data_IF_326782764271
#
_entry.id   IF_326782764271
#
_cell.length_a   1.000
_cell.length_b   1.000
_cell.length_c   1.000
_cell.angle_alpha   90.00
_cell.angle_beta   90.00
_cell.angle_gamma   90.00
#
_symmetry.space_group_name_H-M   'P 1'
#
loop_
_entity.id
_entity.type
_entity.pdbx_description
1 polymer ?
#
# COMPACT_ATOMS: atom_id res chain seq x y z
N UNK A 1 21.90 21.16 27.40
CA UNK A 1 21.99 19.61 27.14
C UNK A 1 21.26 18.78 26.47
N UNK A 2 19.70 18.46 26.36
CA UNK A 2 18.86 17.66 25.73
C UNK A 2 18.89 18.35 24.18
N UNK A 3 18.60 19.82 24.02
CA UNK A 3 18.79 20.47 23.24
C UNK A 3 19.85 20.41 22.15
N UNK A 4 21.23 20.27 22.97
CA UNK A 4 22.25 20.22 21.95
C UNK A 4 22.29 18.85 21.52
N UNK A 5 22.04 17.85 22.14
CA UNK A 5 22.16 16.41 21.78
C UNK A 5 21.19 16.46 20.35
N UNK A 6 19.85 16.88 20.59
CA UNK A 6 19.10 16.86 19.55
C UNK A 6 19.61 17.75 18.67
N UNK A 7 20.18 18.84 18.06
CA UNK A 7 21.38 19.75 17.17
C UNK A 7 22.01 18.91 16.64
N UNK A 8 23.08 18.18 17.29
CA UNK A 8 24.20 17.49 17.41
C UNK A 8 23.31 15.94 16.18
N UNK A 9 22.36 15.42 17.09
CA UNK A 9 21.88 14.00 16.00
C UNK A 9 21.38 14.77 14.50
N UNK A 10 20.82 15.88 14.84
CA UNK A 10 20.14 16.23 13.03
C UNK A 10 21.24 16.67 12.60
N UNK A 11 22.28 17.53 12.90
CA UNK A 11 23.56 17.13 12.01
C UNK A 11 24.12 16.88 11.69
N UNK A 12 23.89 15.20 12.44
CA UNK A 12 24.93 13.93 12.21
C UNK A 12 23.84 13.45 11.16
N UNK A 13 22.94 13.40 11.21
CA UNK A 13 22.07 12.63 10.08
C UNK A 13 21.88 13.80 8.36
N UNK A 14 21.72 14.99 8.73
CA UNK A 14 22.12 15.66 8.04
C UNK A 14 23.39 15.39 6.50
N UNK A 15 24.50 15.17 7.71
CA UNK A 15 26.01 14.99 6.95
C UNK A 15 25.69 13.73 6.40
N UNK A 16 24.60 12.53 6.82
CA UNK A 16 24.63 11.34 6.23
C UNK A 16 23.65 11.54 4.99
N UNK A 17 22.78 12.21 4.89
CA UNK A 17 22.17 12.57 3.18
C UNK A 17 22.70 13.57 2.01
N UNK A 18 23.97 13.76 3.22
CA UNK A 18 24.52 15.24 1.81
C UNK A 18 25.63 14.46 0.47
N UNK A 19 25.63 13.04 1.02
CA UNK A 19 26.34 12.08 0.18
C UNK A 19 25.73 11.26 -0.99
N UNK A 20 24.46 11.60 -1.35
CA UNK A 20 23.74 11.03 -2.08
C UNK A 20 22.82 11.07 -3.03
N UNK A 21 22.34 12.75 -2.67
CA UNK A 21 21.38 13.31 -3.35
C UNK A 21 20.94 14.96 -3.87
N UNK A 22 20.30 14.94 -4.48
CA UNK A 22 19.83 16.15 -5.34
C UNK A 22 20.29 17.65 -4.73
N UNK A 23 20.84 18.45 -4.98
CA UNK A 23 21.01 19.16 -4.05
C UNK A 23 19.76 20.40 -3.71
N UNK A 24 18.98 20.47 -4.39
CA UNK A 24 17.84 21.57 -4.62
C UNK A 24 16.52 21.01 -3.30
N UNK A 25 16.90 19.58 -2.84
CA UNK A 25 16.11 18.65 -1.84
C UNK A 25 16.76 19.17 -0.85
N UNK A 26 17.84 19.15 -0.54
CA UNK A 26 19.01 19.33 0.23
C UNK A 26 18.71 21.18 0.95
N UNK A 27 18.55 21.99 0.30
CA UNK A 27 17.87 23.10 0.36
C UNK A 27 17.02 23.59 1.22
N UNK A 28 16.07 22.62 0.71
CA UNK A 28 14.77 22.66 1.06
C UNK A 28 14.63 22.03 2.74
N UNK A 29 15.08 20.71 2.98
CA UNK A 29 15.48 20.32 4.25
C UNK A 29 16.08 21.27 4.78
N UNK A 30 17.32 21.65 4.60
CA UNK A 30 17.99 22.63 5.42
C UNK A 30 17.34 24.45 5.56
N UNK A 31 15.91 24.56 5.13
CA UNK A 31 15.33 25.36 4.57
C UNK A 31 14.13 25.38 6.00
N UNK A 32 13.77 24.06 6.24
CA UNK A 32 12.91 23.45 7.14
C UNK A 32 13.33 23.62 8.61
N UNK A 33 14.81 23.13 8.60
CA UNK A 33 15.34 22.48 9.75
C UNK A 33 15.36 24.38 10.10
N UNK A 34 16.02 25.22 9.45
CA UNK A 34 16.64 26.88 9.82
C UNK A 34 14.98 27.05 10.74
N UNK A 35 13.84 26.59 9.81
CA UNK A 35 12.45 27.67 10.48
C UNK A 35 11.98 26.64 11.39
N UNK A 36 12.29 25.42 11.66
CA UNK A 36 12.55 24.69 13.02
C UNK A 36 12.72 24.99 14.14
N UNK A 37 14.56 25.80 13.87
CA UNK A 37 15.07 26.27 14.86
C UNK A 37 14.86 27.40 15.19
N UNK A 38 14.46 28.57 14.11
CA UNK A 38 13.77 29.60 14.63
C UNK A 38 12.39 29.52 15.23
N UNK A 39 11.28 28.24 14.82
CA UNK A 39 10.29 28.35 15.40
C UNK A 39 10.56 27.44 17.43
N UNK A 40 11.70 27.22 17.10
CA UNK A 40 11.90 26.35 18.40
C UNK A 40 13.08 27.57 19.19
N UNK A 41 13.76 28.61 18.84
CA UNK A 41 14.11 29.46 19.56
C UNK A 41 13.11 31.05 20.02
N UNK A 42 11.98 30.91 18.93
CA UNK A 42 10.86 31.73 19.23
C UNK A 42 9.72 31.15 20.54
N UNK A 43 10.15 29.85 20.88
CA UNK A 43 9.34 29.25 21.73
C UNK A 43 9.90 29.14 23.04
N UNK A 44 11.35 29.15 22.83
CA UNK A 44 12.13 29.52 24.23
C UNK A 44 12.43 31.12 24.60
N UNK A 45 12.23 31.94 23.40
CA UNK A 45 12.52 33.13 23.86
C UNK A 45 11.12 33.78 24.30
N UNK A 46 10.04 33.23 23.81
CA UNK A 46 8.82 33.50 24.43
C UNK A 46 8.80 32.85 26.09
N UNK A 47 9.49 31.60 25.72
CA UNK A 47 9.10 31.37 27.10
C UNK A 47 10.24 31.78 27.65
N UNK A 48 10.95 32.40 27.93
CA UNK A 48 12.09 32.88 28.51
C UNK A 48 11.67 34.90 28.83
N UNK A 49 11.05 35.24 28.15
CA UNK A 49 10.94 36.41 28.13
C UNK A 49 9.08 36.56 28.73
N UNK A 50 8.29 35.50 28.91
CA UNK A 50 7.31 35.47 29.41
C UNK A 50 7.92 35.12 31.00
N UNK A 51 7.92 36.03 32.22
CA UNK A 51 8.15 35.62 33.62
C UNK A 51 7.55 34.44 33.84
N UNK A 52 8.08 33.10 34.00
CA UNK A 52 7.22 31.68 34.18
C UNK A 52 6.83 31.79 35.54
N UNK A 53 7.94 32.65 36.59
CA UNK A 53 8.13 32.85 38.16
C UNK A 53 7.19 33.96 38.39
N UNK A 54 6.14 34.66 37.98
CA UNK A 54 4.98 35.39 38.27
C UNK A 54 3.80 34.91 37.45
N UNK A 55 4.10 34.13 36.64
CA UNK A 55 2.24 33.91 36.42
C UNK A 55 2.41 32.34 36.70
N UNK A 56 2.97 31.25 37.03
CA UNK A 56 2.45 30.26 37.88
C UNK A 56 2.31 30.21 39.07
N UNK A 57 1.81 31.53 39.96
CA UNK A 57 1.15 31.33 40.93
C UNK A 57 -0.27 31.19 40.54
N UNK A 58 -0.88 31.49 39.38
CA UNK A 58 -2.14 31.22 39.23
C UNK A 58 -2.27 29.36 38.63
N UNK A 59 -2.90 28.70 39.34
CA UNK A 59 -2.91 27.04 39.32
C UNK A 59 -3.76 27.05 37.90
N UNK A 60 -4.69 27.96 37.44
CA UNK A 60 -5.46 27.57 36.35
C UNK A 60 -4.68 27.65 35.21
N UNK A 61 -3.71 28.79 34.83
CA UNK A 61 -2.80 28.62 33.76
C UNK A 61 -2.17 27.74 33.76
N UNK A 62 -1.50 27.19 34.77
CA UNK A 62 -0.70 25.96 34.93
C UNK A 62 -1.21 24.72 33.76
N UNK A 63 -3.09 24.44 34.62
CA UNK A 63 -3.67 23.37 34.34
C UNK A 63 -3.79 23.73 32.86
N UNK A 64 -3.89 24.55 32.01
CA UNK A 64 -4.80 24.94 30.25
C UNK A 64 -3.24 24.66 30.30
N UNK A 65 -1.90 25.08 29.89
CA UNK A 65 -0.56 24.49 29.40
C UNK A 65 -0.48 23.45 29.61
N UNK A 66 -0.74 22.58 30.77
CA UNK A 66 -0.33 21.07 30.55
C UNK A 66 -1.19 19.95 29.64
N UNK A 67 -2.36 20.39 29.81
CA UNK A 67 -4.02 19.75 29.03
C UNK A 67 -3.45 20.23 27.43
N UNK A 68 -2.48 21.82 27.01
CA UNK A 68 -1.89 21.84 25.92
C UNK A 68 -1.23 21.12 25.60
N UNK A 69 -0.41 21.18 26.27
CA UNK A 69 1.07 20.10 25.65
C UNK A 69 0.29 18.81 25.74
N UNK A 70 -0.27 17.96 26.91
CA UNK A 70 -0.68 16.90 26.45
C UNK A 70 -1.27 16.50 25.02
N UNK A 71 -2.60 17.08 24.68
CA UNK A 71 -2.92 17.35 23.25
C UNK A 71 -2.27 17.14 22.29
N UNK A 72 -1.13 18.26 22.10
CA UNK A 72 0.07 18.07 21.47
C UNK A 72 0.70 16.79 21.14
N UNK A 73 1.13 16.35 22.33
CA UNK A 73 1.40 14.81 22.58
C UNK A 73 0.70 14.47 22.03
N UNK A 74 -0.67 13.81 22.60
CA UNK A 74 -1.27 12.83 21.51
C UNK A 74 -1.52 12.99 20.37
N UNK A 75 -1.81 14.47 19.86
CA UNK A 75 -1.35 14.49 17.76
C UNK A 75 -0.40 14.05 17.29
N UNK A 76 1.07 14.15 17.82
CA UNK A 76 2.25 14.28 17.26
C UNK A 76 2.60 12.40 17.47
N UNK A 77 2.52 11.72 18.53
CA UNK A 77 2.39 10.10 19.02
C UNK A 77 1.54 9.50 17.96
N UNK A 78 0.28 10.12 17.97
CA UNK A 78 -0.73 9.54 16.52
C UNK A 78 -0.21 9.57 15.35
N UNK A 79 0.52 11.03 14.95
CA UNK A 79 0.98 10.69 13.88
C UNK A 79 2.61 9.33 13.66
N UNK A 80 3.40 9.57 14.74
CA UNK A 80 4.09 8.60 14.67
C UNK A 80 4.02 7.29 14.60
N UNK A 81 3.04 7.08 14.93
CA UNK A 81 1.84 5.59 14.86
C UNK A 81 1.85 5.35 13.12
N UNK A 82 1.43 5.92 13.00
CA UNK A 82 1.17 6.45 11.05
C UNK A 82 2.08 6.21 10.44
N UNK A 83 3.42 6.58 10.74
CA UNK A 83 4.38 6.90 10.04
C UNK A 83 5.57 5.33 9.92
N UNK A 84 5.09 4.79 10.99
CA UNK A 84 5.95 3.46 11.15
C UNK A 84 5.29 2.44 10.38
N UNK A 85 3.69 2.48 10.09
CA UNK A 85 2.96 1.52 9.45
C UNK A 85 3.57 0.87 7.95
N UNK A 86 3.79 1.89 7.00
CA UNK A 86 4.81 1.52 5.84
C UNK A 86 6.14 0.93 5.97
N UNK A 87 6.62 1.29 6.99
CA UNK A 87 8.31 1.07 7.25
C UNK A 87 7.79 -0.72 7.64
N UNK A 88 6.95 -0.75 8.60
CA UNK A 88 6.62 -1.96 9.36
C UNK A 88 6.54 -3.25 8.04
N UNK A 89 5.41 -2.57 7.15
CA UNK A 89 5.56 -3.38 5.93
C UNK A 89 6.27 -3.78 5.09
N UNK A 90 6.92 -2.82 4.55
CA UNK A 90 8.74 -2.95 4.16
C UNK A 90 9.38 -3.82 4.73
N UNK A 91 9.44 -4.05 5.85
CA UNK A 91 10.31 -4.88 6.76
C UNK A 91 9.93 -6.06 6.68
N UNK A 92 8.76 -6.49 7.02
CA UNK A 92 8.13 -7.90 6.97
C UNK A 92 8.03 -8.19 6.06
N UNK A 93 8.15 -7.98 4.41
CA UNK A 93 8.60 -8.19 3.15
C UNK A 93 10.39 -8.57 2.97
N UNK A 94 10.84 -8.18 3.54
CA UNK A 94 12.08 -8.58 3.68
C UNK A 94 12.27 -10.26 4.46
N UNK A 95 11.75 -9.92 5.68
CA UNK A 95 11.52 -10.83 7.04
C UNK A 95 11.43 -12.30 6.98
N UNK A 96 10.02 -12.01 5.68
CA UNK A 96 8.97 -13.23 4.80
C UNK A 96 8.43 -12.58 4.17
N UNK A 97 9.23 -13.01 3.01
CA UNK A 97 8.85 -12.68 1.71
C UNK A 97 7.56 -14.14 1.48
N UNK A 98 6.38 -13.11 0.75
CA UNK A 98 5.22 -13.32 0.58
C UNK A 98 5.18 -14.99 -0.39
N UNK A 99 4.94 -15.99 -0.54
CA UNK A 99 5.54 -17.27 -1.48
C UNK A 99 4.13 -17.08 -2.44
N UNK A 100 4.25 -16.97 -3.63
CA UNK A 100 3.93 -16.06 -4.58
C UNK A 100 3.68 -17.96 -5.17
N UNK A 101 2.06 -17.68 -5.44
CA UNK A 101 1.38 -18.98 -5.85
C UNK A 101 2.11 -19.81 -6.90
N UNK A 102 2.08 -21.43 -6.26
CA UNK A 102 3.70 -22.35 -7.49
C UNK A 102 3.05 -21.99 -8.94
N UNK A 103 1.73 -22.10 -9.13
CA UNK A 103 1.09 -22.17 -10.84
C UNK A 103 1.64 -20.83 -11.45
N UNK A 104 1.83 -19.93 -10.92
CA UNK A 104 2.15 -18.37 -11.72
C UNK A 104 3.67 -18.07 -11.31
N UNK A 105 4.61 -18.89 -10.51
CA UNK A 105 5.88 -18.71 -10.04
C UNK A 105 6.81 -18.59 -10.68
N UNK A 106 7.03 -19.24 -12.13
CA UNK A 106 7.10 -19.39 -13.16
C UNK A 106 7.23 -17.96 -14.38
N UNK A 107 6.31 -17.03 -14.30
CA UNK A 107 5.98 -16.27 -14.97
C UNK A 107 6.11 -14.46 -14.52
N UNK A 108 6.37 -13.62 -14.97
CA UNK A 108 6.44 -12.75 -15.19
C UNK A 108 5.53 -11.35 -15.72
N UNK A 109 5.35 -10.36 -15.19
CA UNK A 109 5.15 -9.00 -15.85
C UNK A 109 5.83 -7.85 -15.98
N UNK A 110 4.91 -7.00 -17.59
CA UNK A 110 5.57 -6.00 -17.21
C UNK A 110 5.09 -4.72 -16.71
N UNK A 111 6.00 -4.61 -15.51
CA UNK A 111 5.69 -3.55 -14.97
C UNK A 111 7.04 -2.36 -14.13
N UNK A 112 6.61 -1.29 -13.74
CA UNK A 112 5.64 -0.44 -13.58
C UNK A 112 5.28 -0.07 -15.25
N UNK A 113 4.30 0.36 -15.45
CA UNK A 113 3.89 1.31 -16.42
C UNK A 113 3.94 2.49 -16.33
N UNK A 114 5.23 3.41 -17.09
CA UNK A 114 5.32 4.85 -17.31
C UNK A 114 4.57 5.74 -18.04
N UNK A 115 4.68 6.81 -17.64
CA UNK A 115 4.53 7.56 -18.85
C UNK A 115 5.20 7.64 -19.79
N UNK A 116 5.16 7.54 -21.01
CA UNK A 116 5.71 7.29 -22.58
C UNK A 116 5.34 8.40 -23.49
N UNK A 117 6.02 8.70 -24.31
CA UNK A 117 5.58 9.41 -25.39
C UNK A 117 4.38 9.03 -26.43
N UNK A 118 3.61 7.95 -25.98
CA UNK A 118 2.45 7.76 -26.06
C UNK A 118 0.88 8.97 -25.69
N UNK A 119 2.06 9.56 -24.58
CA UNK A 119 0.88 10.43 -24.03
C UNK A 119 1.18 12.07 -25.42
N UNK A 120 1.94 11.79 -25.83
CA UNK A 120 2.13 12.62 -26.76
C UNK A 120 1.27 13.06 -27.84
N UNK A 121 1.13 11.72 -28.85
CA UNK A 121 -0.04 11.45 -29.35
C UNK A 121 -1.50 11.58 -29.29
N UNK A 122 -1.92 11.73 -28.05
CA UNK A 122 -2.53 11.91 -27.52
C UNK A 122 -4.01 12.95 -28.33
N UNK A 123 -3.53 13.91 -29.20
CA UNK A 123 -3.88 14.89 -30.39
C UNK A 123 -4.56 14.30 -31.17
N UNK A 124 -4.64 13.22 -31.88
CA UNK A 124 -4.75 12.46 -33.02
C UNK A 124 -5.65 11.35 -32.41
N UNK A 125 -7.17 11.81 -33.01
CA UNK A 125 -8.42 10.68 -33.16
C UNK A 125 -8.17 9.32 -32.71
N UNK A 126 -9.06 8.86 -31.43
CA UNK A 126 -9.07 7.77 -31.24
C UNK A 126 -8.69 6.38 -32.10
N UNK A 127 -8.73 6.39 -33.26
CA UNK A 127 -8.32 5.81 -34.53
C UNK A 127 -6.71 5.58 -35.00
N UNK A 128 -6.30 6.25 -34.63
CA UNK A 128 -4.42 6.34 -34.67
C UNK A 128 -4.34 5.88 -32.79
N UNK A 129 -4.70 4.80 -32.35
CA UNK A 129 -3.78 4.02 -31.82
C UNK A 129 -2.80 2.62 -32.22
N UNK A 130 -2.31 3.79 -33.33
CA UNK A 130 -1.77 2.89 -34.83
C UNK A 130 -0.30 2.64 -34.71
N UNK A 131 0.34 1.43 -33.86
CA UNK A 131 0.75 0.63 -33.72
C UNK A 131 0.51 -0.66 -33.50
N UNK A 132 0.87 -1.53 -34.32
CA UNK A 132 0.33 -3.04 -34.70
C UNK A 132 0.84 -3.60 -33.68
N UNK A 133 -0.14 -3.64 -32.41
CA UNK A 133 0.84 -4.30 -30.82
C UNK A 133 0.46 -6.06 -31.32
N UNK A 134 -0.42 -6.53 -32.76
CA UNK A 134 -0.68 -8.12 -32.96
C UNK A 134 0.75 -8.52 -33.22
N UNK A 135 1.62 -8.40 -33.52
CA UNK A 135 2.84 -9.09 -33.90
C UNK A 135 3.09 -9.57 -32.33
N UNK A 136 3.15 -8.21 -31.04
CA UNK A 136 3.53 -8.57 -29.90
C UNK A 136 2.99 -9.24 -29.34
N UNK A 137 1.56 -8.76 -29.22
CA UNK A 137 0.18 -10.16 -28.35
C UNK A 137 0.57 -11.67 -29.23
N UNK A 138 0.70 -11.74 -30.53
CA UNK A 138 1.52 -13.42 -31.32
C UNK A 138 2.18 -13.48 -30.47
N UNK A 139 3.06 -13.17 -30.28
CA UNK A 139 4.76 -13.66 -29.88
C UNK A 139 4.51 -13.92 -28.38
N UNK A 140 3.52 -13.43 -27.74
CA UNK A 140 3.33 -13.88 -26.53
C UNK A 140 2.30 -14.78 -26.32
N UNK A 141 0.96 -14.64 -26.82
CA UNK A 141 0.75 -15.96 -26.88
C UNK A 141 1.00 -17.28 -27.20
N UNK A 142 2.05 -17.12 -28.42
CA UNK A 142 2.95 -18.27 -28.82
C UNK A 142 3.75 -18.80 -27.85
N UNK A 143 4.77 -17.54 -27.22
CA UNK A 143 5.47 -18.20 -26.41
C UNK A 143 4.58 -18.83 -24.74
N UNK A 144 3.48 -18.51 -25.00
CA UNK A 144 2.46 -19.81 -23.79
C UNK A 144 1.96 -18.59 -22.28
N UNK A 145 1.77 -17.98 -23.07
CA UNK A 145 1.49 -16.20 -21.79
C UNK A 145 -0.16 -16.97 -21.82
N UNK A 146 -0.45 -16.74 -20.70
CA UNK A 146 -1.69 -17.09 -20.04
C UNK A 146 -2.41 -15.64 -19.63
N UNK A 147 -3.23 -15.54 -19.67
CA UNK A 147 -4.91 -14.51 -19.58
C UNK A 147 -5.67 -15.08 -18.90
N UNK A 148 -6.27 -14.28 -17.59
CA UNK A 148 -7.38 -14.38 -16.27
C UNK A 148 -7.93 -13.14 -16.40
N UNK A 149 -8.94 -12.39 -17.30
CA UNK A 149 -9.66 -11.24 -16.35
C UNK A 149 -10.82 -11.46 -16.18
N UNK A 150 -11.14 -10.77 -14.41
CA UNK A 150 -12.06 -11.15 -13.67
C UNK A 150 -12.63 -9.79 -13.52
N UNK A 151 -12.09 -8.57 -14.24
CA UNK A 151 -12.44 -7.28 -13.90
C UNK A 151 -14.49 -7.05 -14.08
N UNK A 152 -14.57 -7.64 -15.40
CA UNK A 152 -16.24 -7.51 -15.17
C UNK A 152 -17.23 -8.16 -14.22
N UNK A 153 -16.46 -9.50 -13.75
CA UNK A 153 -17.39 -11.08 -13.65
C UNK A 153 -17.44 -9.72 -11.37
N UNK A 154 -16.38 -9.25 -11.20
CA UNK A 154 -16.13 -8.40 -9.70
C UNK A 154 -17.31 -6.88 -9.72
N UNK A 155 -17.48 -6.75 -11.35
CA UNK A 155 -18.53 -5.25 -11.17
C UNK A 155 -19.93 -5.16 -11.08
N UNK A 156 -20.11 -4.49 -9.71
CA UNK A 156 -21.59 -5.29 -8.37
C UNK A 156 -22.71 -4.66 -9.54
N UNK A 157 -22.44 -3.61 -10.74
CA UNK A 157 -23.34 -3.07 -11.18
C UNK A 157 -23.94 -3.86 -12.46
N UNK A 158 -22.86 -4.43 -12.79
CA UNK A 158 -23.29 -5.63 -13.63
C UNK A 158 -24.27 -6.86 -13.91
N UNK A 159 -25.34 -6.51 -14.20
CA UNK A 159 -26.19 -7.77 -14.44
C UNK A 159 -26.14 -9.05 -14.51
N UNK A 160 -26.16 -10.29 -14.35
CA UNK A 160 -25.51 -11.38 -14.17
C UNK A 160 -24.89 -11.87 -15.46
N UNK A 161 -25.97 -11.45 -16.25
CA UNK A 161 -25.84 -11.45 -17.87
C UNK A 161 -23.72 -10.91 -18.30
N UNK A 162 -23.61 -9.82 -17.59
CA UNK A 162 -22.24 -9.10 -17.97
C UNK A 162 -21.48 -9.51 -16.68
N UNK A 163 -21.48 -10.55 -15.86
CA UNK A 163 -20.19 -10.75 -14.73
C UNK A 163 -19.73 -11.75 -15.69
N UNK A 164 -18.94 -11.41 -16.90
CA UNK A 164 -18.46 -12.12 -17.55
C UNK A 164 -16.93 -12.60 -17.05
N UNK A 165 -15.92 -13.34 -17.35
CA UNK A 165 -14.60 -13.60 -17.44
C UNK A 165 -14.44 -13.83 -18.72
N UNK A 166 -12.55 -13.52 -18.91
CA UNK A 166 -12.35 -13.51 -20.50
C UNK A 166 -10.84 -14.13 -20.09
N UNK A 167 -10.52 -15.08 -20.82
CA UNK A 167 -9.50 -15.80 -20.95
C UNK A 167 -8.86 -16.39 -22.57
N UNK A 168 -7.76 -16.41 -22.24
CA UNK A 168 -7.07 -17.37 -23.52
C UNK A 168 -6.74 -18.60 -23.92
N UNK A 169 -6.79 -18.89 -25.11
CA UNK A 169 -6.77 -20.58 -25.04
C UNK A 169 -5.61 -20.78 -24.26
N UNK A 170 -4.38 -20.21 -23.84
CA UNK A 170 -3.12 -21.01 -23.20
C UNK A 170 -3.64 -21.36 -21.70
N UNK A 171 -4.59 -20.39 -21.52
CA UNK A 171 -5.40 -20.89 -20.02
C UNK A 171 -6.21 -22.06 -19.95
N UNK A 172 -6.88 -21.97 -21.03
CA UNK A 172 -7.57 -23.18 -21.05
C UNK A 172 -7.12 -24.44 -21.54
N UNK A 173 -6.26 -25.01 -21.88
CA UNK A 173 -4.74 -25.58 -22.00
C UNK A 173 -4.44 -25.92 -20.42
N UNK A 174 -3.94 -24.86 -20.00
CA UNK A 174 -3.55 -25.09 -18.68
C UNK A 174 -4.65 -25.22 -17.26
N UNK A 175 -5.85 -24.90 -17.58
CA UNK A 175 -6.78 -25.39 -16.89
C UNK A 175 -7.93 -25.36 -17.57
N UNK A 176 -8.53 -26.75 -18.04
CA UNK A 176 -9.46 -27.48 -18.88
C UNK A 176 -10.46 -27.47 -18.42
N UNK A 177 -11.36 -26.50 -18.93
CA UNK A 177 -12.79 -26.76 -19.00
C UNK A 177 -13.65 -27.62 -19.60
N UNK A 178 -14.37 -28.24 -18.73
CA UNK A 178 -15.00 -29.69 -18.94
C UNK A 178 -17.01 -28.75 -19.56
N UNK A 179 -16.97 -29.51 -20.66
CA UNK A 179 -18.00 -29.84 -21.39
C UNK A 179 -19.52 -30.78 -20.41
N UNK A 180 -20.42 -29.99 -21.15
CA UNK A 180 -21.87 -31.29 -20.04
C UNK A 180 -21.66 -32.70 -20.82
N UNK A 181 -20.58 -32.67 -21.69
CA UNK A 181 -20.42 -34.02 -22.52
C UNK A 181 -19.36 -35.15 -21.79
N UNK A 182 -18.89 -34.69 -20.57
CA UNK A 182 -17.46 -34.89 -19.84
C UNK A 182 -16.18 -34.83 -20.52
N UNK A 183 -16.57 -33.68 -22.11
CA UNK A 183 -15.32 -33.68 -23.04
C UNK A 183 -14.28 -32.22 -22.38
N UNK A 184 -12.96 -32.10 -22.64
CA UNK A 184 -12.59 -31.25 -22.54
C UNK A 184 -13.22 -30.07 -23.19
N UNK A 185 -13.48 -28.45 -23.23
CA UNK A 185 -13.61 -27.59 -24.05
C UNK A 185 -12.13 -27.51 -25.40
N UNK A 186 -12.03 -27.57 -26.53
CA UNK A 186 -10.87 -27.50 -27.43
C UNK A 186 -11.37 -26.50 -28.02
N UNK A 187 -10.56 -25.30 -28.44
CA UNK A 187 -10.52 -24.41 -29.02
C UNK A 187 -9.48 -24.14 -30.05
N UNK A 188 -9.35 -24.01 -31.26
CA UNK A 188 -7.93 -23.85 -32.23
C UNK A 188 -7.77 -22.62 -32.17
N UNK A 189 -6.53 -22.56 -31.76
CA UNK A 189 -5.82 -21.16 -31.65
C UNK A 189 -6.04 -19.80 -32.95
N UNK A 190 -6.47 -20.54 -33.63
CA UNK A 190 -6.64 -19.52 -34.91
C UNK A 190 -8.45 -19.35 -35.52
N UNK A 191 -9.09 -19.83 -34.43
CA UNK A 191 -10.60 -19.69 -34.71
C UNK A 191 -11.12 -17.92 -34.61
N UNK A 192 -11.73 -17.53 -35.53
CA UNK A 192 -11.86 -16.28 -36.20
C UNK A 192 -13.35 -15.65 -35.02
N UNK A 193 -14.22 -16.90 -34.84
CA UNK A 193 -15.94 -16.58 -34.22
C UNK A 193 -15.64 -16.73 -32.98
N UNK A 194 -16.04 -15.40 -32.59
CA UNK A 194 -16.27 -15.15 -30.72
C UNK A 194 -16.81 -16.55 -29.92
N UNK A 195 -16.09 -16.94 -29.11
CA UNK A 195 -15.96 -18.01 -28.14
C UNK A 195 -16.44 -17.66 -27.03
N UNK A 196 -17.89 -18.44 -26.50
CA UNK A 196 -19.16 -17.83 -25.30
C UNK A 196 -18.74 -19.11 -24.29
N UNK A 197 -18.70 -19.56 -22.95
CA UNK A 197 -18.69 -20.77 -22.45
C UNK A 197 -19.95 -20.35 -21.26
N UNK A 198 -20.96 -21.15 -21.86
CA UNK A 198 -21.52 -20.73 -20.81
C UNK A 198 -22.43 -21.69 -19.60
N UNK A 199 -22.23 -21.89 -18.43
CA UNK A 199 -22.78 -23.00 -18.02
C UNK A 199 -24.25 -23.63 -17.53
N UNK A 200 -23.73 -24.90 -17.48
CA UNK A 200 -25.84 -25.37 -17.62
C UNK A 200 -26.28 -24.71 -16.67
N UNK A 201 -26.21 -23.89 -15.45
CA UNK A 201 -27.29 -23.47 -15.02
C UNK A 201 -27.96 -22.36 -15.53
N UNK A 202 -27.02 -21.69 -16.44
CA UNK A 202 -28.19 -20.60 -17.48
C UNK A 202 -28.19 -20.84 -18.42
N UNK A 203 -28.62 -22.39 -18.92
CA UNK A 203 -29.13 -22.89 -20.64
C UNK A 203 -30.62 -22.53 -20.35
N UNK A 204 -31.62 -21.99 -19.44
CA UNK A 204 -32.71 -22.00 -19.11
C UNK A 204 -33.12 -20.20 -19.73
N UNK A 205 -31.91 -19.75 -19.78
CA UNK A 205 -31.95 -18.37 -20.00
C UNK A 205 -31.18 -18.33 -21.42
N UNK A 206 -31.08 -19.14 -22.03
CA UNK A 206 -29.74 -19.41 -23.79
C UNK A 206 -30.58 -18.24 -24.58
N UNK A 207 -31.94 -18.52 -24.82
CA UNK A 207 -32.67 -17.84 -25.76
C UNK A 207 -32.43 -16.02 -25.58
N UNK A 208 -32.32 -15.87 -24.78
CA UNK A 208 -31.58 -14.44 -24.28
C UNK A 208 -30.76 -13.94 -24.32
N UNK A 209 -29.85 -14.70 -23.80
CA UNK A 209 -28.19 -15.13 -23.85
C UNK A 209 -28.18 -14.84 -25.20
N UNK A 210 -28.36 -15.26 -25.87
CA UNK A 210 -28.49 -15.80 -27.16
C UNK A 210 -28.46 -14.34 -28.02
N UNK A 211 -29.99 -13.84 -27.76
CA UNK A 211 -30.22 -12.75 -28.43
C UNK A 211 -29.76 -11.62 -28.20
N UNK A 212 -29.22 -11.15 -27.22
CA UNK A 212 -28.07 -10.58 -26.79
C UNK A 212 -26.61 -10.23 -27.02
N UNK A 213 -25.68 -11.46 -27.46
CA UNK A 213 -24.37 -11.63 -28.01
C UNK A 213 -24.96 -11.03 -29.44
N UNK A 214 -25.57 -11.40 -30.11
CA UNK A 214 -25.81 -11.49 -31.46
C UNK A 214 -26.31 -10.14 -31.83
N UNK A 215 -26.89 -9.28 -31.00
CA UNK A 215 -27.64 -8.07 -31.31
C UNK A 215 -27.00 -6.91 -30.67
N UNK A 216 -25.85 -6.98 -29.15
CA UNK A 216 -25.90 -5.69 -28.99
C UNK A 216 -24.15 -5.56 -28.82
N UNK A 217 -23.48 -6.80 -29.17
CA UNK A 217 -22.22 -6.47 -28.82
C UNK A 217 -21.33 -5.88 -30.38
N UNK A 218 -21.93 -4.90 -30.98
CA UNK A 218 -21.26 -4.68 -32.70
C UNK A 218 -20.66 -3.30 -32.53
N UNK A 219 -19.33 -3.48 -32.48
CA UNK A 219 -19.00 -2.09 -32.35
C UNK A 219 -18.53 -0.95 -33.60
N UNK A 220 -19.23 -2.39 -34.48
CA UNK A 220 -19.29 -1.89 -36.26
C UNK A 220 -20.44 -1.54 -36.75
N UNK A 221 -21.31 -2.04 -35.86
CA UNK A 221 -22.93 -1.43 -36.33
C UNK A 221 -23.08 -2.78 -37.47
N UNK A 222 -22.33 -4.07 -37.14
CA UNK A 222 -23.38 -4.47 -38.05
C UNK A 222 -23.72 -5.48 -37.19
N UNK A 223 -25.05 -6.22 -37.90
CA UNK A 223 -26.12 -7.54 -37.13
C UNK A 223 -25.10 -8.72 -37.20
N UNK A 224 -24.46 -9.13 -35.87
CA UNK A 224 -23.65 -10.07 -35.59
C UNK A 224 -24.88 -11.62 -36.27
N UNK A 225 -24.22 -12.67 -37.32
CA UNK A 225 -24.68 -13.94 -37.81
C UNK A 225 -24.21 -14.94 -36.52
N UNK A 226 -25.19 -16.10 -36.68
CA UNK A 226 -25.16 -17.13 -36.04
C UNK A 226 -23.56 -17.88 -35.89
N UNK A 227 -23.47 -17.82 -37.40
CA UNK A 227 -22.33 -18.33 -38.26
C UNK A 227 -21.08 -17.33 -37.32
N UNK A 228 -21.02 -16.30 -36.64
CA UNK A 228 -19.83 -15.43 -36.18
C UNK A 228 -19.86 -16.06 -34.57
N UNK A 229 -20.20 -16.51 -34.09
CA UNK A 229 -20.32 -16.91 -32.49
C UNK A 229 -20.54 -18.24 -31.95
N UNK A 230 -19.35 -19.01 -31.05
CA UNK A 230 -19.73 -20.71 -31.03
C UNK A 230 -19.73 -20.57 -29.60
N UNK A 231 -21.17 -21.03 -29.30
CA UNK A 231 -21.87 -21.25 -27.69
C UNK A 231 -21.23 -22.95 -27.57
N UNK A 232 -20.44 -23.06 -26.10
CA UNK A 232 -20.05 -24.04 -25.71
C UNK A 232 -21.49 -24.50 -23.75
N UNK A 233 -22.04 -25.32 -23.77
CA UNK A 233 -21.79 -25.60 -22.74
C UNK A 233 -20.93 -26.22 -21.81
N UNK A 234 -20.75 -25.90 -21.01
CA UNK A 234 -19.60 -26.29 -19.64
C UNK A 234 -20.60 -26.92 -18.58
N UNK A 235 -19.55 -27.74 -17.49
CA UNK A 235 -20.54 -28.40 -16.24
C UNK A 235 -20.53 -26.98 -15.26
N UNK A 236 -21.68 -27.05 -14.44
CA UNK A 236 -21.53 -25.98 -13.60
C UNK A 236 -20.46 -26.43 -12.31
N UNK A 237 -20.39 -25.28 -11.92
CA UNK A 237 -19.61 -25.50 -10.27
C UNK A 237 -18.30 -25.95 -10.78
N UNK A 238 -17.33 -25.16 -11.80
CA UNK A 238 -16.04 -25.72 -11.85
C UNK A 238 -15.29 -24.61 -11.44
N UNK A 239 -14.02 -24.71 -10.60
CA UNK A 239 -13.36 -23.68 -10.22
C UNK A 239 -12.26 -23.06 -11.61
N UNK A 240 -12.22 -21.92 -11.30
CA UNK A 240 -11.21 -20.62 -12.28
C UNK A 240 -10.65 -20.26 -11.45
N UNK A 241 -9.34 -20.59 -11.74
CA UNK A 241 -7.86 -20.09 -10.83
C UNK A 241 -7.80 -18.49 -11.58
N UNK A 242 -8.08 -17.66 -10.59
CA UNK A 242 -7.73 -16.39 -10.90
C UNK A 242 -7.00 -15.39 -10.74
N UNK A 243 -5.94 -15.07 -11.48
CA UNK A 243 -4.61 -15.03 -11.17
C UNK A 243 -4.22 -12.55 -11.05
N UNK A 244 -4.85 -12.17 -11.47
CA UNK A 244 -5.46 -11.16 -12.32
C UNK A 244 -6.04 -9.95 -10.86
N UNK A 245 -5.96 -10.52 -9.41
CA UNK A 245 -5.93 -9.60 -8.21
C UNK A 245 -4.56 -10.01 -7.10
N UNK A 246 -4.48 -9.22 -6.63
CA UNK A 246 -3.51 -8.91 -5.36
C UNK A 246 -3.15 -10.48 -5.39
N UNK A 247 -4.13 -11.15 -4.78
CA UNK A 247 -3.67 -12.74 -4.13
C UNK A 247 -4.51 -13.57 -5.41
N UNK A 248 -4.00 -14.59 -5.71
CA UNK A 248 -4.93 -15.77 -6.78
C UNK A 248 -6.24 -15.79 -5.79
N UNK A 249 -7.24 -15.81 -6.43
CA UNK A 249 -8.25 -16.52 -6.13
C UNK A 249 -8.82 -18.02 -6.72
N UNK A 250 -10.27 -18.59 -6.19
CA UNK A 250 -10.71 -19.40 -6.84
C UNK A 250 -12.38 -18.94 -7.02
N UNK A 251 -12.63 -19.01 -8.45
CA UNK A 251 -14.27 -18.40 -8.50
C UNK A 251 -14.93 -19.86 -8.95
N UNK A 252 -15.81 -20.11 -7.96
CA UNK A 252 -16.61 -21.68 -7.90
C UNK A 252 -17.82 -21.39 -8.83
N UNK A 253 -18.31 -20.10 -9.29
CA UNK A 253 -19.18 -20.19 -10.06
C UNK A 253 -19.33 -19.01 -11.01
N UNK A 254 -18.62 -19.44 -12.31
CA UNK A 254 -18.49 -18.37 -13.03
C UNK A 254 -19.71 -18.28 -14.11
N UNK A 255 -20.07 -16.99 -14.22
CA UNK A 255 -21.15 -17.36 -15.35
C UNK A 255 -21.12 -16.95 -16.90
N UNK A 256 -20.30 -16.33 -17.32
CA UNK A 256 -20.60 -16.51 -18.64
C UNK A 256 -18.46 -16.09 -18.84
N UNK A 257 -18.07 -17.72 -19.67
CA UNK A 257 -16.16 -17.47 -20.32
C UNK A 257 -16.25 -16.92 -21.42
N UNK A 258 -15.52 -16.19 -21.91
CA UNK A 258 -14.98 -15.38 -23.39
C UNK A 258 -14.06 -16.12 -23.49
N UNK A 259 -13.56 -17.20 -24.23
CA UNK A 259 -12.57 -17.63 -24.82
C UNK A 259 -12.10 -16.97 -26.07
N UNK A 260 -10.72 -15.83 -26.06
CA UNK A 260 -10.14 -15.35 -26.98
C UNK A 260 -8.78 -16.11 -27.85
N UNK A 261 -9.02 -15.60 -29.11
CA UNK A 261 -7.57 -16.10 -29.82
C UNK A 261 -7.14 -14.73 -30.74
N UNK A 262 -6.31 -14.50 -30.81
CA UNK A 262 -6.07 -13.42 -31.72
C UNK A 262 -6.44 -13.04 -32.75
N UNK A 263 -7.32 -14.14 -33.57
CA UNK A 263 -8.27 -13.63 -35.13
C UNK A 263 -9.42 -13.49 -34.40
N UNK A 264 -10.12 -13.69 -33.23
CA UNK A 264 -11.47 -13.22 -32.50
C UNK A 264 -11.10 -11.89 -31.66
N UNK A 265 -10.22 -11.84 -31.43
CA UNK A 265 -10.30 -10.51 -30.55
C UNK A 265 -9.93 -9.19 -31.33
N UNK A 266 -10.99 -8.00 -31.19
CA UNK A 266 -11.02 -6.98 -31.72
C UNK A 266 -9.56 -5.77 -31.94
N UNK A 267 -8.66 -5.83 -32.54
CA UNK A 267 -7.64 -4.48 -32.90
C UNK A 267 -7.51 -3.65 -31.59
N UNK A 268 -8.65 -3.16 -31.46
CA UNK A 268 -9.07 -1.98 -30.53
C UNK A 268 -8.97 -2.88 -28.88
N UNK A 269 -8.67 -4.39 -28.72
CA UNK A 269 -8.74 -4.96 -27.03
C UNK A 269 -7.45 -5.37 -27.35
N UNK A 270 -6.38 -5.61 -28.37
CA UNK A 270 -5.38 -6.04 -28.17
C UNK A 270 -4.38 -5.42 -27.53
N UNK A 271 -4.65 -3.99 -26.61
CA UNK A 271 -4.10 -3.58 -25.61
C UNK A 271 -4.56 -4.26 -24.36
N UNK A 272 -3.09 -5.38 -24.35
CA UNK A 272 -3.47 -6.30 -22.90
C UNK A 272 -2.36 -5.69 -22.13
N UNK A 273 -1.40 -5.16 -21.88
CA UNK A 273 -0.89 -4.69 -21.11
C UNK A 273 -1.08 -3.79 -20.23
N UNK A 274 -1.45 -3.56 -19.21
CA UNK A 274 -1.91 -3.07 -18.12
C UNK A 274 -0.83 -1.80 -17.68
N UNK A 275 -0.23 -3.07 -17.38
CA UNK A 275 0.97 -2.42 -15.97
C UNK A 275 0.30 -2.17 -14.51
N UNK A 276 -0.46 -2.93 -14.34
CA UNK A 276 -1.25 -2.94 -12.64
C UNK A 276 -0.88 -4.75 -11.97
N UNK A 277 0.63 -4.51 -12.32
CA UNK A 277 1.82 -5.55 -11.40
C UNK A 277 0.95 -6.84 -11.14
N UNK A 278 0.51 -7.45 -9.96
CA UNK A 278 -0.18 -8.80 -9.58
C UNK A 278 -1.40 -8.77 -9.80
N UNK A 279 -2.46 -7.78 -10.08
CA UNK A 279 -3.32 -7.26 -11.21
C UNK A 279 -3.38 -7.48 -12.85
N UNK A 280 -2.35 -7.70 -13.24
CA UNK A 280 -2.08 -7.86 -14.57
C UNK A 280 -2.95 -9.20 -14.65
N UNK A 281 -4.16 -8.91 -15.96
CA UNK A 281 -4.52 -10.41 -16.39
C UNK A 281 -3.55 -11.00 -17.10
N UNK A 282 -2.85 -10.29 -18.06
CA UNK A 282 -1.65 -11.58 -18.72
C UNK A 282 -1.00 -11.69 -17.99
N UNK A 283 -0.06 -12.74 -18.24
CA UNK A 283 1.45 -13.54 -17.46
C UNK A 283 2.01 -14.31 -18.26
N UNK A 284 3.48 -13.25 -18.20
CA UNK A 284 4.14 -13.86 -19.44
C UNK A 284 4.88 -15.20 -18.92
N UNK A 285 5.60 -16.51 -19.75
CA UNK A 285 6.12 -17.53 -19.11
C UNK A 285 7.81 -16.45 -19.01
N UNK A 286 8.48 -17.30 -18.06
CA UNK A 286 9.93 -16.99 -18.21
C UNK A 286 10.71 -17.72 -18.98
N UNK A 287 11.62 -16.97 -20.24
CA UNK A 287 12.38 -17.63 -21.08
C UNK A 287 13.87 -17.31 -20.43
N UNK A 288 14.03 -18.72 -19.68
CA UNK A 288 15.59 -17.68 -18.80
C UNK A 288 15.18 -16.89 -18.03
N UNK A 289 16.35 -16.04 -17.41
CA UNK A 289 16.42 -14.75 -16.67
C UNK A 289 15.17 -13.75 -17.55
N UNK A 290 14.48 -12.80 -16.18
CA UNK A 290 13.84 -12.00 -16.84
C UNK A 290 14.13 -10.98 -17.93
N UNK A 291 15.50 -10.89 -17.75
CA UNK A 291 16.12 -10.02 -18.55
C UNK A 291 16.29 -10.31 -19.51
N UNK A 292 16.53 -12.00 -20.01
CA UNK A 292 16.77 -12.50 -21.48
C UNK A 292 15.21 -12.21 -21.99
N UNK A 293 14.17 -12.80 -21.42
CA UNK A 293 12.96 -12.47 -21.61
C UNK A 293 12.12 -11.27 -22.29
N UNK A 294 13.16 -10.25 -21.25
CA UNK A 294 11.91 -8.75 -22.08
C UNK A 294 13.53 -8.68 -23.24
N UNK A 295 14.80 -8.57 -22.86
CA UNK A 295 15.39 -8.35 -24.57
C UNK A 295 14.52 -9.28 -25.94
N UNK A 296 14.03 -10.45 -25.64
CA UNK A 296 13.09 -11.13 -26.56
C UNK A 296 11.95 -10.09 -27.00
N UNK A 297 11.59 -9.82 -26.50
CA UNK A 297 10.35 -8.64 -26.25
C UNK A 297 10.55 -7.40 -26.82
N UNK A 298 12.11 -6.64 -26.58
CA UNK A 298 12.59 -5.86 -26.78
C UNK A 298 12.18 -5.21 -28.34
N UNK A 299 12.24 -5.84 -29.21
CA UNK A 299 12.21 -5.36 -30.33
C UNK A 299 10.63 -4.89 -31.23
N UNK A 300 10.08 -5.93 -30.17
CA UNK A 300 8.72 -6.04 -30.48
C UNK A 300 7.89 -5.02 -30.06
N UNK A 301 8.44 -4.57 -28.96
CA UNK A 301 7.56 -3.26 -27.77
C UNK A 301 8.03 -1.73 -28.37
N UNK A 302 9.49 -2.06 -29.45
CA UNK A 302 10.01 -1.09 -29.78
C UNK A 302 8.81 -0.80 -31.09
N UNK A 303 8.83 -1.69 -31.65
CA UNK A 303 7.90 -1.54 -33.12
C UNK A 303 6.32 -0.94 -32.73
N UNK A 304 6.00 -1.54 -31.50
CA UNK A 304 4.51 -1.20 -30.68
C UNK A 304 4.72 0.09 -30.37
N UNK A 305 5.92 0.86 -29.90
CA UNK A 305 6.35 2.41 -29.18
C UNK A 305 5.69 2.00 -27.90
N UNK A 306 6.02 1.00 -27.26
CA UNK A 306 5.65 0.85 -25.99
C UNK A 306 6.76 0.52 -25.05
N UNK A 307 8.45 0.68 -25.57
CA UNK A 307 9.16 0.53 -24.61
C UNK A 307 9.71 1.46 -23.47
N UNK A 308 8.85 2.80 -23.78
CA UNK A 308 9.04 3.74 -22.67
C UNK A 308 8.08 3.79 -21.83
N UNK A 309 6.88 2.84 -21.83
CA UNK A 309 6.05 2.72 -21.53
C UNK A 309 6.30 1.55 -20.40
N UNK A 310 6.82 0.50 -20.87
CA UNK A 310 7.08 -0.63 -20.30
C UNK A 310 8.53 -0.81 -20.08
N UNK A 311 9.58 -0.30 -19.36
CA UNK A 311 11.27 -0.68 -19.47
C UNK A 311 11.55 -1.89 -18.65
N UNK A 312 10.95 -2.55 -18.03
CA UNK A 312 10.81 -3.66 -17.22
C UNK A 312 10.00 -4.65 -17.16
N UNK A 313 10.30 -6.52 -17.03
CA UNK A 313 9.42 -7.38 -16.79
C UNK A 313 10.27 -7.60 -15.49
N UNK A 314 9.03 -7.65 -14.75
CA UNK A 314 9.14 -8.36 -13.24
C UNK A 314 8.91 -9.86 -13.32
N UNK A 315 9.85 -10.44 -12.68
CA UNK A 315 9.29 -11.68 -12.24
C UNK A 315 8.30 -12.00 -10.89
N UNK A 316 7.30 -12.66 -11.13
CA UNK A 316 6.33 -12.59 -9.86
C UNK A 316 6.75 -12.73 -8.38
N UNK A 317 7.68 -13.56 -8.16
CA UNK A 317 8.60 -13.66 -7.27
C UNK A 317 9.41 -12.91 -6.85
N UNK A 318 9.44 -11.41 -7.34
CA UNK A 318 10.30 -10.63 -7.15
C UNK A 318 9.50 -9.31 -7.18
N UNK A 319 8.01 -9.24 -7.61
CA UNK A 319 7.12 -8.30 -8.15
C UNK A 319 6.49 -7.47 -6.49
N UNK A 320 6.22 -7.73 -5.58
CA UNK A 320 6.54 -7.66 -4.29
C UNK A 320 7.48 -6.75 -3.71
N UNK A 321 8.64 -7.52 -3.81
CA UNK A 321 9.72 -6.36 -3.39
C UNK A 321 10.31 -5.24 -4.31
N UNK A 322 9.40 -5.34 -5.66
CA UNK A 322 9.56 -4.31 -6.42
C UNK A 322 8.71 -3.47 -6.65
N UNK A 323 7.79 -3.84 -6.09
CA UNK A 323 6.66 -2.43 -5.75
C UNK A 323 6.82 -1.68 -4.66
N UNK A 324 7.39 -2.51 -3.34
CA UNK A 324 7.52 -2.15 -2.25
C UNK A 324 8.79 -0.95 -2.52
N UNK A 325 10.17 -1.99 -3.60
CA UNK A 325 10.61 -0.50 -3.89
C UNK A 325 10.03 0.76 -4.58
N UNK A 326 9.62 0.41 -5.77
CA UNK A 326 9.42 1.15 -6.15
C UNK A 326 8.49 2.55 -5.38
N UNK A 327 7.30 2.22 -4.77
CA UNK A 327 6.66 2.96 -3.49
C UNK A 327 7.32 3.60 -2.52
N UNK A 328 8.81 3.04 -2.20
CA UNK A 328 9.75 3.12 -1.10
C UNK A 328 11.20 4.10 -1.50
N UNK A 329 11.34 3.86 -3.02
CA UNK A 329 12.82 4.20 -3.45
C UNK A 329 13.09 5.58 -3.14
N UNK A 330 12.05 6.05 -3.47
CA UNK A 330 12.53 7.79 -3.38
C UNK A 330 12.57 8.25 -2.30
N UNK A 331 12.45 7.15 -1.02
CA UNK A 331 12.05 7.76 0.35
C UNK A 331 12.26 7.19 1.57
N UNK A 332 12.76 5.92 1.50
CA UNK A 332 13.19 4.77 2.64
C UNK A 332 13.96 5.54 4.25
N UNK A 333 15.00 6.26 3.18
CA UNK A 333 16.12 7.06 4.50
C UNK A 333 15.22 8.15 5.07
N UNK A 334 14.43 9.13 3.82
CA UNK A 334 13.89 9.98 4.79
C UNK A 334 12.67 9.95 5.72
N UNK A 335 11.61 8.69 5.57
CA UNK A 335 10.98 8.07 6.23
C UNK A 335 11.34 7.86 7.51
N UNK A 336 12.48 6.87 7.17
CA UNK A 336 13.20 6.35 8.69
C UNK A 336 14.23 8.15 9.86
N UNK A 337 14.23 8.90 8.79
CA UNK A 337 15.21 10.48 9.40
C UNK A 337 13.52 11.13 9.74
N UNK A 338 12.54 11.22 8.96
CA UNK A 338 11.31 11.36 9.99
C UNK A 338 10.45 10.89 10.90
N UNK A 339 10.97 9.79 10.77
CA UNK A 339 10.55 8.81 11.78
C UNK A 339 11.22 9.25 13.51
N UNK A 340 12.74 8.90 13.28
CA UNK A 340 13.69 9.40 13.90
C UNK A 340 13.47 10.40 14.86
N UNK A 341 13.51 11.72 13.90
CA UNK A 341 13.07 12.99 14.29
C UNK A 341 11.38 13.31 15.20
N UNK A 342 10.33 12.33 14.84
CA UNK A 342 9.33 12.63 15.17
C UNK A 342 9.20 11.56 15.87
N UNK A 343 9.86 10.29 16.72
CA UNK A 343 9.78 9.60 17.90
C UNK A 343 10.77 10.72 18.77
N UNK A 344 11.93 11.20 18.54
CA UNK A 344 12.63 11.98 19.45
C UNK A 344 11.76 13.42 20.18
N UNK A 345 11.03 13.55 19.02
CA UNK A 345 10.18 14.99 19.49
C UNK A 345 8.97 14.18 20.29
N UNK A 346 8.39 12.77 20.02
CA UNK A 346 7.44 12.36 21.05
C UNK A 346 8.53 12.01 22.50
N UNK A 347 9.52 11.65 22.74
CA UNK A 347 10.32 11.58 24.28
C UNK A 347 10.36 12.55 24.59
N UNK A 348 10.78 13.89 24.08
CA UNK A 348 10.57 15.24 24.71
C UNK A 348 9.26 15.89 24.85
N UNK A 349 8.30 15.48 24.25
CA UNK A 349 7.05 15.79 24.95
C UNK A 349 6.88 15.32 26.32
N UNK A 350 6.55 13.42 25.89
CA UNK A 350 6.29 12.91 27.11
C UNK A 350 7.11 13.39 28.48
N UNK A 351 8.62 13.86 28.61
CA UNK A 351 9.54 14.26 29.56
C UNK A 351 8.99 15.86 30.09
N UNK A 352 8.47 16.31 28.92
CA UNK A 352 8.08 17.75 28.91
C UNK A 352 6.39 17.54 29.88
N UNK A 353 5.71 16.81 29.15
CA UNK A 353 4.38 16.93 29.97
C UNK A 353 4.71 15.89 31.17
N UNK A 354 5.02 15.16 31.75
CA UNK A 354 5.12 14.52 32.84
C UNK A 354 5.90 15.71 33.89
N UNK A 355 7.17 16.61 33.40
CA UNK A 355 7.47 17.20 34.63
C UNK A 355 6.60 18.65 34.75
N UNK A 356 6.01 19.08 33.56
CA UNK A 356 4.63 19.91 33.36
C UNK A 356 3.61 19.37 34.67
N UNK A 357 3.33 18.40 34.45
CA UNK A 357 2.55 17.53 35.86
C UNK A 357 2.86 17.45 37.03
N UNK A 358 4.55 17.04 37.64
CA UNK A 358 4.86 17.20 38.02
C UNK A 358 4.62 18.33 39.28
N UNK A 359 4.91 19.37 38.48
CA UNK A 359 5.51 20.91 38.91
C UNK A 359 4.10 21.45 39.22
N UNK A 360 2.90 21.33 38.72
CA UNK A 360 1.19 21.54 39.21
C UNK A 360 0.89 20.90 40.55
N UNK A 361 1.52 20.08 40.45
CA UNK A 361 0.94 19.18 41.99
C UNK A 361 2.37 18.53 42.91
N UNK A 362 3.08 19.62 42.78
CA UNK A 362 5.00 19.12 43.25
C UNK A 362 4.09 18.78 45.23
N UNK A 363 3.50 19.61 45.87
CA UNK A 363 3.43 19.79 46.90
C UNK A 363 2.43 18.75 47.42
N UNK A 364 1.47 18.08 46.47
CA UNK A 364 0.85 17.11 46.42
C UNK A 364 1.71 15.89 46.91
N UNK A 365 2.08 15.51 45.88
CA UNK A 365 2.66 14.91 45.71
C UNK A 365 4.19 14.50 46.55
N UNK A 366 4.79 15.14 47.29
CA UNK A 366 6.33 15.20 47.82
C UNK A 366 5.47 14.72 49.13
N UNK A 367 4.33 15.30 49.65
CA UNK A 367 3.31 15.06 50.96
C UNK A 367 3.25 13.66 50.79
N UNK A 368 2.77 13.11 50.07
CA UNK A 368 2.14 12.00 50.08
C UNK A 368 3.10 10.82 49.52
N UNK A 369 4.26 11.02 48.99
CA UNK A 369 5.36 10.44 49.15
C UNK A 369 6.44 10.32 50.48
N UNK A 370 6.30 11.42 51.01
CA UNK A 370 6.70 11.12 52.31
C UNK A 370 5.75 10.65 53.23
N UNK A 371 4.13 10.50 53.57
CA UNK A 371 3.76 9.61 54.14
C UNK A 371 3.35 8.22 53.55
N UNK A 372 4.29 7.55 52.40
CA UNK A 372 4.37 6.18 52.44
C UNK A 372 3.65 5.83 51.44
N UNK A 373 2.75 6.52 50.63
CA UNK A 373 1.72 6.91 49.52
C UNK A 373 2.23 5.91 48.60
N UNK A 374 2.25 5.03 47.79
CA UNK A 374 2.81 3.92 46.63
C UNK A 374 2.51 4.80 45.68
N UNK A 375 3.78 4.86 44.70
CA UNK A 375 3.93 5.23 43.54
C UNK A 375 2.59 5.29 42.64
N UNK A 376 1.82 4.48 42.70
CA UNK A 376 0.97 4.24 40.83
C UNK A 376 -0.17 4.84 41.82
N UNK A 377 -0.86 5.09 43.04
CA UNK A 377 -1.84 5.67 43.48
C UNK A 377 -1.65 7.22 43.73
N UNK A 378 -0.33 7.39 43.62
CA UNK A 378 0.37 8.87 43.94
C UNK A 378 0.01 9.34 42.60
N UNK A 379 0.34 8.97 41.81
CA UNK A 379 0.35 9.56 39.94
C UNK A 379 -0.65 9.37 39.17
N UNK A 380 -2.24 8.61 39.60
CA UNK A 380 -3.30 7.65 39.30
C UNK A 380 -3.57 8.55 37.86
N UNK A 381 -3.77 9.66 38.07
CA UNK A 381 -4.26 10.33 37.22
C UNK A 381 -3.57 10.55 35.79
N UNK A 382 -2.19 10.59 36.04
CA UNK A 382 -1.42 10.73 34.69
C UNK A 382 -1.33 9.11 33.90
N UNK A 383 -1.30 7.89 34.92
CA UNK A 383 -1.56 7.09 34.15
C UNK A 383 -3.01 6.65 33.41
N UNK A 384 -4.17 7.43 34.02
CA UNK A 384 -5.95 7.31 33.79
C UNK A 384 -5.51 8.14 32.42
N UNK A 385 -4.53 9.32 32.02
CA UNK A 385 -4.35 9.69 30.95
C UNK A 385 -3.83 8.85 29.96
N UNK A 386 -2.66 8.52 29.98
CA UNK A 386 -2.34 7.88 29.27
C UNK A 386 -3.06 6.03 29.18
N UNK A 387 -3.63 5.63 30.09
CA UNK A 387 -4.78 4.58 29.50
C UNK A 387 -5.72 5.08 28.47
N UNK A 388 -6.21 6.13 28.51
CA UNK A 388 -7.58 6.75 28.39
C UNK A 388 -6.85 7.30 27.03
N UNK A 389 -5.97 7.38 26.62
CA UNK A 389 -4.87 7.75 25.15
C UNK A 389 -5.00 6.61 24.54
N UNK A 390 -4.44 5.45 24.63
CA UNK A 390 -4.30 4.22 24.16
C UNK A 390 -5.48 3.34 23.93
N UNK A 391 -6.02 3.59 24.86
CA UNK A 391 -8.00 3.68 24.63
C UNK A 391 -8.36 3.53 23.29
N UNK A 392 -8.31 4.98 22.85
CA UNK A 392 -8.78 5.93 21.76
C UNK A 392 -8.02 5.41 20.59
N UNK A 393 -6.91 4.87 20.64
CA UNK A 393 -5.88 4.94 19.14
C UNK A 393 -6.58 3.15 19.50
N UNK A 394 -6.72 2.16 20.40
CA UNK A 394 -7.29 0.96 19.99
C UNK A 394 -8.79 0.91 19.27
N UNK A 395 -9.35 2.06 20.14
CA UNK A 395 -10.90 1.97 19.30
C UNK A 395 -10.71 2.62 17.39
N UNK A 396 -10.01 3.45 17.58
CA UNK A 396 -9.69 4.14 15.85
C UNK A 396 -8.74 3.24 14.88
N UNK A 397 -8.01 2.18 15.44
CA UNK A 397 -7.41 0.73 14.30
C UNK A 397 -8.78 -0.06 14.28
N UNK A 398 -9.65 -0.74 15.77
CA UNK A 398 -10.89 -1.59 15.79
C UNK A 398 -11.34 -0.96 14.84
N UNK A 399 -12.03 0.51 13.88
CA UNK A 399 -12.74 0.82 13.18
C UNK A 399 -11.63 0.94 11.36
N UNK A 400 -11.00 1.07 11.84
CA UNK A 400 -10.37 1.04 10.39
C UNK A 400 -9.98 -0.13 9.50
N UNK A 401 -9.27 -0.67 10.47
CA UNK A 401 -8.76 -2.09 10.00
C UNK A 401 -7.60 -2.77 11.47
N UNK A 402 -8.07 -4.06 11.25
CA UNK A 402 -7.07 -5.16 12.60
C UNK A 402 -6.14 -5.42 12.10
N UNK A 403 -5.04 -5.46 11.62
CA UNK A 403 -3.90 -5.99 11.21
C UNK A 403 -2.90 -5.96 12.92
N UNK A 404 -2.47 -7.35 12.76
CA UNK A 404 -1.14 -8.07 13.87
C UNK A 404 -0.28 -7.11 13.73
N UNK A 405 0.16 -6.40 12.35
CA UNK A 405 1.44 -5.55 13.13
C UNK A 405 0.99 -4.38 13.82
N UNK A 406 -0.45 -3.81 13.64
CA UNK A 406 -0.52 -2.80 14.78
C UNK A 406 -0.63 -3.25 15.69
N UNK A 407 -0.89 -4.38 16.36
CA UNK A 407 -0.89 -4.31 17.86
C UNK A 407 0.30 -4.41 18.10
N UNK A 408 1.48 -4.99 17.50
CA UNK A 408 2.97 -4.87 17.79
C UNK A 408 3.33 -3.12 17.97
N UNK A 409 2.98 -2.47 16.84
CA UNK A 409 3.81 -1.22 17.00
C UNK A 409 2.89 -0.68 17.92
N UNK A 410 1.80 -0.90 18.53
CA UNK A 410 1.13 -0.26 19.79
C UNK A 410 1.79 -0.57 21.40
N UNK A 411 2.30 -2.13 21.14
CA UNK A 411 2.92 -2.31 22.19
C UNK A 411 4.59 -1.98 22.44
N UNK A 412 5.04 -1.27 21.49
CA UNK A 412 6.25 -0.63 21.60
C UNK A 412 5.73 0.22 22.17
N UNK A 413 4.88 1.02 21.43
CA UNK A 413 4.59 2.66 21.54
C UNK A 413 4.59 2.43 22.80
N UNK A 414 3.52 1.86 23.72
CA UNK A 414 3.36 1.68 25.14
C UNK A 414 4.62 1.72 25.80
N UNK A 415 4.91 0.56 25.68
CA UNK A 415 6.66 0.28 26.53
C UNK A 415 7.21 1.55 26.44
N UNK A 416 7.42 2.04 25.35
CA UNK A 416 8.76 2.71 25.00
C UNK A 416 8.34 4.46 26.10
N UNK A 417 7.14 4.99 26.08
CA UNK A 417 6.38 5.82 26.39
C UNK A 417 6.07 5.58 28.26
N UNK A 418 6.18 3.96 28.57
CA UNK A 418 5.99 3.78 29.99
C UNK A 418 7.17 4.05 30.58
N UNK A 419 8.41 3.34 29.69
CA UNK A 419 10.40 3.86 29.98
C UNK A 419 10.20 5.12 30.27
N UNK A 420 9.88 5.74 29.63
CA UNK A 420 10.16 7.42 29.82
C UNK A 420 9.62 7.95 30.65
N UNK A 421 8.03 7.63 31.24
CA UNK A 421 7.28 8.11 32.21
C UNK A 421 7.57 7.54 33.66
N UNK A 422 8.36 6.59 33.72
CA UNK A 422 8.80 5.92 34.40
C UNK A 422 10.15 6.58 34.89
N UNK A 423 11.01 6.87 33.79
CA UNK A 423 12.37 7.35 33.98
C UNK A 423 12.36 8.73 34.28
N UNK A 424 11.40 9.42 34.17
CA UNK A 424 11.77 10.68 34.47
C UNK A 424 11.14 11.03 35.77
N UNK A 425 9.85 10.33 36.14
CA UNK A 425 9.36 10.50 37.45
C UNK A 425 10.41 9.68 38.37
N UNK A 426 11.23 9.08 38.34
CA UNK A 426 12.17 8.39 39.27
C UNK A 426 13.28 9.26 39.64
N UNK A 427 13.87 10.01 38.16
CA UNK A 427 14.81 11.17 38.09
C UNK A 427 14.47 11.84 38.98
N UNK A 428 13.25 12.23 38.90
CA UNK A 428 12.79 13.67 39.54
C UNK A 428 12.63 13.46 40.75
N UNK A 429 11.74 12.08 42.00
CA UNK A 429 11.93 11.97 43.16
C UNK A 429 13.91 12.13 43.61
N UNK A 430 14.60 11.79 43.08
CA UNK A 430 15.59 10.86 43.02
C UNK A 430 16.27 12.60 43.61
N UNK A 431 16.15 13.73 42.60
CA UNK A 431 16.24 14.59 42.74
C UNK A 431 16.08 15.41 44.08
N UNK A 432 14.83 15.20 43.99
CA UNK A 432 14.21 16.13 45.50
C UNK A 432 14.51 15.56 46.70
N UNK A 433 14.63 13.98 46.61
CA UNK A 433 15.28 13.73 48.00
C UNK A 433 16.47 13.56 48.53
N UNK A 434 17.50 14.22 47.43
CA UNK A 434 18.64 14.75 47.75
C UNK A 434 18.86 16.31 48.30
N UNK A 435 17.97 17.11 47.40
CA UNK A 435 17.38 18.24 47.88
C UNK A 435 16.73 18.53 49.94
N UNK A 436 16.60 17.52 50.16
CA UNK A 436 15.90 16.79 51.64
C UNK A 436 16.98 16.74 52.47
N UNK A 437 18.06 15.77 51.93
CA UNK A 437 19.07 15.74 52.48
C UNK A 437 20.18 16.48 52.70
N UNK A 438 20.20 17.87 51.96
CA UNK A 438 21.01 18.56 52.33
C UNK A 438 21.04 19.76 52.99
N UNK A 439 19.40 19.90 53.57
CA UNK A 439 19.01 20.82 54.24
C UNK A 439 19.08 20.40 55.25
#
# INVERSE_FOLDING_TARGET
ELVILFLLNLLIASFFVLHLVNHLFVLVQLFLLIFSLIISFFVIDLLGNLSLNKQLNRQTFGKGFFYTIYSVKMLILFFSVVQLVPLAEYARTFLTPEAVHEEIKNYAVFYPRLGGNEATLTDLSQDMRGLDKTKLLSQLLDDGAIEVDTSAYFEEENPLIHQSIYVNTNYLDKYPLISITNQPIQVDKNEDREIILIPERMMPDFVQLRSWFLNEMNPDRRTKKEEDVLFYTIQDEQEIFAFDQEQPIIINLPNIIHVFTLNNLPISHRNILTGNSFAEPLKIPLIGTAQETYDRYLPLLKEAGLEDNFPFLIPMEQLRKTELQLIYLWDIRQRITDLSITILLVIVLITYSTLSYFRLYQQKFVVWRLNGVSFFKTYRRIFLLFGLQYLLFFIYVAVHSFRITDVFIFSLYILIECIVLLSTFFLIEKKQNRLCESK
#
